data_IF_724060723752
#
_entry.id   IF_724060723752
#
_cell.length_a   1.000
_cell.length_b   1.000
_cell.length_c   1.000
_cell.angle_alpha   90.00
_cell.angle_beta   90.00
_cell.angle_gamma   90.00
#
_symmetry.space_group_name_H-M   'P 1'
#
loop_
_entity.id
_entity.type
_entity.pdbx_description
1 polymer ?
#
# COMPACT_ATOMS: atom_id res chain seq x y z
N UNK A 1 20.28 -0.13 -23.86
CA UNK A 1 19.05 -1.21 -23.38
C UNK A 1 18.41 -1.58 -24.18
N UNK A 2 17.96 -2.31 -24.85
CA UNK A 2 16.58 -2.74 -25.75
C UNK A 2 15.41 -2.70 -24.88
N UNK A 3 14.80 -1.78 -25.12
CA UNK A 3 13.06 -1.62 -24.29
C UNK A 3 12.75 -2.08 -25.38
N UNK A 4 11.88 -3.25 -25.78
CA UNK A 4 11.46 -4.09 -26.51
C UNK A 4 10.16 -3.74 -25.42
N UNK A 5 8.80 -3.12 -25.34
CA UNK A 5 7.78 -3.15 -24.54
C UNK A 5 7.04 -4.02 -25.44
N UNK A 6 6.17 -5.26 -24.11
CA UNK A 6 5.65 -5.65 -25.01
C UNK A 6 4.47 -5.55 -25.80
N UNK A 7 3.61 -4.48 -25.62
CA UNK A 7 2.49 -4.35 -26.57
C UNK A 7 3.04 -2.85 -27.23
N UNK A 8 3.00 -2.39 -28.33
CA UNK A 8 3.13 -1.58 -29.06
C UNK A 8 1.79 -0.48 -29.24
N UNK A 9 1.33 -0.21 -27.94
CA UNK A 9 0.13 0.49 -27.67
C UNK A 9 0.84 1.58 -26.47
N UNK A 10 0.51 2.81 -26.46
CA UNK A 10 0.32 3.89 -25.32
C UNK A 10 -0.65 4.07 -24.15
N UNK A 11 -0.30 4.00 -23.55
CA UNK A 11 -0.57 4.13 -22.13
C UNK A 11 -1.07 5.70 -21.28
N UNK A 12 -2.08 6.08 -21.00
CA UNK A 12 -2.59 7.13 -20.23
C UNK A 12 -2.94 7.02 -18.84
N UNK A 13 -2.21 6.77 -17.95
CA UNK A 13 -2.26 7.31 -16.55
C UNK A 13 -2.70 8.76 -15.94
N UNK A 14 -4.18 8.27 -14.91
CA UNK A 14 -4.51 9.34 -14.87
C UNK A 14 -5.07 9.12 -13.46
N UNK A 15 -4.61 9.96 -12.75
CA UNK A 15 -4.79 10.02 -11.17
C UNK A 15 -3.71 9.10 -10.43
N UNK A 16 -2.86 9.91 -10.97
CA UNK A 16 -1.36 9.62 -10.04
C UNK A 16 -1.11 10.40 -9.03
N UNK A 17 -0.35 10.12 -8.13
CA UNK A 17 0.10 10.82 -6.88
C UNK A 17 0.90 12.09 -7.42
N UNK A 18 1.36 12.63 -6.28
CA UNK A 18 2.19 14.13 -6.49
C UNK A 18 3.12 13.85 -6.98
N UNK A 19 3.95 14.48 -7.94
CA UNK A 19 5.53 14.57 -8.63
C UNK A 19 6.11 16.01 -8.44
N UNK A 20 6.87 15.45 -8.23
CA UNK A 20 8.45 16.33 -7.76
C UNK A 20 9.29 16.63 -8.66
N UNK A 21 9.88 17.98 -9.37
CA UNK A 21 10.83 17.98 -10.23
C UNK A 21 12.42 18.40 -9.39
N UNK A 22 13.08 17.61 -9.81
CA UNK A 22 14.18 17.58 -9.08
C UNK A 22 15.20 18.44 -10.27
N UNK A 23 16.51 18.67 -9.39
CA UNK A 23 17.27 19.81 -10.26
C UNK A 23 17.56 19.68 -11.92
N UNK A 24 17.83 18.14 -12.12
CA UNK A 24 18.08 18.18 -13.50
C UNK A 24 17.10 17.48 -14.46
N UNK A 25 15.85 18.51 -13.74
CA UNK A 25 14.61 18.23 -14.67
C UNK A 25 14.18 16.60 -14.33
N UNK A 26 14.27 16.06 -13.82
CA UNK A 26 13.65 14.10 -13.54
C UNK A 26 12.59 14.29 -12.60
N UNK A 27 11.27 13.61 -12.90
CA UNK A 27 10.53 13.45 -12.15
C UNK A 27 10.34 12.50 -11.22
N UNK A 28 9.99 12.75 -9.85
CA UNK A 28 10.02 12.19 -8.71
C UNK A 28 8.93 12.17 -7.91
N UNK A 29 8.02 10.72 -8.00
CA UNK A 29 6.62 10.07 -7.31
C UNK A 29 7.31 9.30 -6.04
N UNK A 30 6.42 9.06 -5.08
CA UNK A 30 5.94 7.74 -4.52
C UNK A 30 6.62 6.84 -4.28
N UNK A 31 7.63 5.81 -4.31
CA UNK A 31 8.37 4.90 -4.56
C UNK A 31 7.61 4.04 -5.00
N UNK A 32 6.77 3.09 -3.99
CA UNK A 32 6.03 1.90 -4.64
C UNK A 32 5.28 2.54 -6.11
N UNK A 33 4.59 3.70 -6.16
CA UNK A 33 4.14 3.74 -6.97
C UNK A 33 5.19 3.88 -8.21
N UNK A 34 6.18 4.35 -8.22
CA UNK A 34 7.38 4.28 -9.52
C UNK A 34 7.74 2.95 -9.79
N UNK A 35 7.32 2.29 -8.83
CA UNK A 35 7.92 1.01 -9.09
C UNK A 35 6.75 -0.04 -9.91
N UNK A 36 5.93 0.24 -9.38
CA UNK A 36 4.44 0.08 -10.30
C UNK A 36 4.38 0.31 -11.76
N UNK A 37 4.72 1.77 -11.88
CA UNK A 37 4.72 2.54 -13.34
C UNK A 37 5.77 2.30 -14.08
N UNK A 38 6.93 1.69 -13.59
CA UNK A 38 8.03 0.33 -14.51
C UNK A 38 7.84 -0.58 -14.96
N UNK A 39 6.59 -1.09 -14.33
CA UNK A 39 6.19 -3.11 -14.73
C UNK A 39 5.19 -2.54 -16.00
N UNK A 40 4.44 -1.24 -15.90
CA UNK A 40 3.62 -0.39 -16.93
C UNK A 40 4.27 -0.10 -17.71
N UNK A 41 5.46 0.28 -18.02
CA UNK A 41 6.04 1.03 -18.96
C UNK A 41 7.12 -0.34 -19.60
N UNK A 42 6.99 -1.07 -18.69
CA UNK A 42 7.85 -2.55 -19.73
C UNK A 42 6.28 -3.24 -20.44
N UNK A 43 5.57 -3.19 -20.14
CA UNK A 43 4.32 -3.85 -21.16
C UNK A 43 3.84 -2.83 -22.22
N UNK A 44 3.66 -1.24 -22.40
CA UNK A 44 3.84 -0.23 -23.15
C UNK A 44 4.81 0.57 -23.63
N UNK A 45 4.27 0.81 -24.88
CA UNK A 45 5.71 1.24 -25.91
C UNK A 45 6.00 2.95 -25.19
N UNK A 46 4.69 3.54 -24.69
CA UNK A 46 5.11 5.19 -24.33
C UNK A 46 3.78 4.70 -23.13
N UNK A 47 4.22 5.78 -21.91
CA UNK A 47 2.91 5.86 -20.63
C UNK A 47 2.95 7.26 -20.33
N UNK A 48 2.42 7.69 -20.58
CA UNK A 48 2.12 9.52 -20.04
C UNK A 48 1.18 9.34 -19.02
N UNK A 49 1.76 10.13 -18.00
CA UNK A 49 1.38 10.00 -16.51
C UNK A 49 0.63 11.23 -16.67
N UNK A 50 -0.72 11.55 -15.77
CA UNK A 50 -1.22 12.56 -15.57
C UNK A 50 -1.50 12.94 -14.03
N UNK A 51 -0.76 13.55 -13.31
CA UNK A 51 -0.76 13.73 -11.76
C UNK A 51 -0.35 15.26 -11.48
N UNK A 52 -0.58 14.96 -9.69
CA UNK A 52 -0.53 16.66 -9.33
C UNK A 52 1.29 16.98 -9.23
N UNK A 53 1.05 18.30 -9.66
CA UNK A 53 2.31 18.67 -9.16
C UNK A 53 2.72 19.09 -7.70
N UNK A 54 4.02 18.46 -7.54
CA UNK A 54 4.39 18.33 -6.14
C UNK A 54 4.69 19.91 -5.95
N UNK A 55 4.77 19.96 -4.94
CA UNK A 55 5.29 20.99 -4.28
C UNK A 55 6.47 20.85 -2.76
N UNK A 56 7.48 22.21 -3.07
CA UNK A 56 8.61 21.78 -1.97
C UNK A 56 9.98 21.14 -2.46
N UNK A 57 10.20 20.90 -1.37
CA UNK A 57 11.61 20.16 -1.38
C UNK A 57 11.11 18.12 -1.58
N UNK A 58 11.98 17.23 -2.66
CA UNK A 58 12.35 16.02 -2.40
C UNK A 58 12.41 15.50 -1.08
N UNK A 59 11.48 14.92 -0.64
CA UNK A 59 11.69 14.24 0.91
C UNK A 59 11.27 13.16 1.08
N UNK A 60 11.77 12.57 1.65
CA UNK A 60 11.28 11.11 2.23
C UNK A 60 11.01 9.96 1.25
N UNK A 61 10.13 8.61 0.85
CA UNK A 61 10.19 8.00 0.36
C UNK A 61 9.10 8.02 -0.85
N UNK A 62 10.38 9.41 -1.84
CA UNK A 62 10.43 9.67 -3.50
C UNK A 62 11.67 8.47 -4.23
N UNK A 63 11.08 8.30 -5.47
CA UNK A 63 12.02 7.33 -6.21
C UNK A 63 11.87 8.66 -7.56
N UNK A 64 13.05 8.72 -8.62
CA UNK A 64 12.85 9.05 -10.32
C UNK A 64 12.42 8.15 -10.91
N UNK A 65 11.53 7.74 -12.09
CA UNK A 65 10.88 7.00 -12.89
C UNK A 65 12.13 6.18 -13.64
N UNK A 66 13.38 6.56 -13.59
CA UNK A 66 14.59 6.22 -14.81
C UNK A 66 13.95 5.37 -15.87
N UNK A 67 13.12 5.73 -16.59
CA UNK A 67 12.45 5.01 -17.56
C UNK A 67 12.36 5.91 -18.93
N UNK A 68 12.47 6.05 -19.97
CA UNK A 68 12.42 7.08 -21.24
C UNK A 68 11.81 6.96 -21.87
N UNK A 69 10.83 5.63 -21.77
CA UNK A 69 9.32 6.04 -22.39
C UNK A 69 7.95 6.12 -21.30
N UNK A 70 8.40 6.40 -20.53
CA UNK A 70 7.40 7.25 -19.12
C UNK A 70 7.47 8.72 -19.12
N UNK A 71 6.51 9.68 -19.67
CA UNK A 71 6.32 11.35 -19.99
C UNK A 71 5.32 11.69 -18.38
N UNK A 72 6.01 12.48 -17.77
CA UNK A 72 4.83 13.18 -16.70
C UNK A 72 4.73 14.09 -17.15
N UNK A 73 3.15 14.70 -17.39
CA UNK A 73 2.54 15.87 -17.57
C UNK A 73 1.35 16.23 -16.03
N UNK A 74 2.48 16.93 -15.39
CA UNK A 74 2.04 17.26 -14.10
C UNK A 74 0.60 18.76 -14.55
N UNK A 75 -0.44 18.27 -13.72
CA UNK A 75 -1.69 19.03 -13.95
C UNK A 75 -1.92 19.85 -12.84
N UNK A 76 -1.85 21.01 -12.55
CA UNK A 76 -2.28 22.30 -11.54
C UNK A 76 -3.73 21.65 -11.33
N UNK A 77 -4.01 21.48 -10.16
CA UNK A 77 -5.08 20.95 -9.19
C UNK A 77 -4.82 21.19 -7.89
N UNK A 78 -5.24 22.23 -7.06
CA UNK A 78 -4.68 22.41 -5.65
C UNK A 78 -5.87 20.88 -4.77
N UNK A 79 -4.61 20.72 -3.81
CA UNK A 79 -4.53 20.22 -2.64
C UNK A 79 -5.26 20.71 -1.39
N UNK A 80 -5.16 21.39 -1.05
CA UNK A 80 -5.15 22.65 -0.15
C UNK A 80 -6.63 22.25 0.47
N UNK A 81 -7.07 21.97 1.52
CA UNK A 81 -8.27 22.03 2.50
C UNK A 81 -8.52 23.26 2.59
N UNK A 82 -10.12 23.53 3.13
CA UNK A 82 -10.55 24.58 3.52
C UNK A 82 -11.63 25.22 1.91
N UNK A 83 -12.29 26.56 2.35
CA UNK A 83 -13.00 27.35 1.43
C UNK A 83 -11.91 27.74 0.70
N UNK A 84 -10.92 28.22 0.66
CA UNK A 84 -10.36 28.91 -0.67
C UNK A 84 -9.04 27.88 -1.28
N UNK A 85 -8.86 26.49 -0.94
CA UNK A 85 -8.83 25.41 -1.85
C UNK A 85 -10.05 24.66 -2.64
N UNK A 86 -11.22 24.92 -2.13
CA UNK A 86 -12.25 24.74 -2.78
C UNK A 86 -12.48 25.59 -4.42
N UNK A 87 -12.48 26.68 -3.74
CA UNK A 87 -12.29 27.93 -5.31
C UNK A 87 -11.45 27.64 -5.97
N UNK A 88 -9.97 27.27 -5.68
CA UNK A 88 -8.98 27.06 -6.41
C UNK A 88 -9.45 26.16 -7.83
N UNK A 89 -9.78 24.59 -6.64
CA UNK A 89 -10.37 23.45 -7.14
C UNK A 89 -11.39 23.79 -8.41
N UNK A 90 -12.30 24.83 -8.57
CA UNK A 90 -13.33 24.77 -9.37
C UNK A 90 -12.56 25.76 -10.48
N UNK A 91 -11.77 27.04 -10.10
CA UNK A 91 -11.00 27.34 -11.15
C UNK A 91 -10.06 26.42 -12.49
N UNK A 92 -9.54 25.20 -11.54
CA UNK A 92 -8.48 24.78 -12.19
C UNK A 92 -8.91 23.23 -13.01
N UNK A 93 -11.13 23.19 -12.49
CA UNK A 93 -11.71 22.04 -13.29
C UNK A 93 -11.58 22.21 -14.25
N UNK A 94 -11.94 23.27 -14.98
CA UNK A 94 -12.01 23.15 -16.69
C UNK A 94 -10.72 22.33 -17.15
N UNK A 95 -9.57 22.99 -16.55
CA UNK A 95 -8.14 22.76 -16.83
C UNK A 95 -7.83 21.08 -16.51
N UNK A 96 -8.16 20.74 -15.49
CA UNK A 96 -8.14 19.34 -15.08
C UNK A 96 -9.12 18.48 -16.15
N UNK A 97 -10.13 18.43 -16.43
CA UNK A 97 -10.76 18.42 -17.62
C UNK A 97 -10.64 18.02 -19.05
N UNK A 98 -10.35 19.40 -19.62
CA UNK A 98 -8.97 19.34 -20.55
C UNK A 98 -7.92 18.76 -21.24
N UNK A 99 -6.81 18.79 -19.68
CA UNK A 99 -5.61 17.61 -19.88
C UNK A 99 -5.89 16.31 -19.78
N UNK A 100 -6.78 15.53 -18.76
CA UNK A 100 -7.44 14.58 -18.74
C UNK A 100 -8.03 13.97 -20.59
N UNK A 101 -8.90 15.13 -21.00
CA UNK A 101 -9.52 14.56 -22.08
C UNK A 101 -8.69 14.26 -23.37
N UNK A 102 -7.62 15.39 -23.31
CA UNK A 102 -6.43 15.04 -24.16
C UNK A 102 -5.79 13.58 -23.89
N UNK A 103 -5.13 13.13 -22.81
CA UNK A 103 -4.57 12.40 -22.79
C UNK A 103 -5.29 10.58 -23.33
N UNK A 104 -6.45 11.30 -22.42
CA UNK A 104 -7.27 9.56 -22.81
C UNK A 104 -7.52 9.66 -24.86
N UNK A 105 -7.64 10.96 -25.10
CA UNK A 105 -7.62 10.99 -26.58
C UNK A 105 -6.65 10.59 -27.57
N UNK A 106 -5.30 10.53 -27.19
CA UNK A 106 -3.85 10.57 -27.34
C UNK A 106 -3.24 9.38 -27.33
N UNK A 107 -3.81 8.66 -26.68
CA UNK A 107 -3.41 7.07 -25.97
C UNK A 107 -4.37 5.73 -26.60
N UNK A 108 -3.91 5.21 -26.35
CA UNK A 108 -4.68 3.65 -26.73
C UNK A 108 -5.77 3.09 -25.50
N UNK A 109 -4.94 3.10 -24.63
CA UNK A 109 -5.23 2.38 -23.31
C UNK A 109 -5.09 3.04 -22.40
N UNK A 110 -5.73 3.42 -21.51
CA UNK A 110 -6.18 4.08 -20.19
C UNK A 110 -5.95 3.40 -18.37
N UNK A 111 -5.10 3.71 -17.71
CA UNK A 111 -5.02 3.37 -16.44
C UNK A 111 -5.83 4.25 -15.74
N UNK A 112 -6.89 4.30 -14.66
CA UNK A 112 -7.58 5.23 -13.88
C UNK A 112 -6.53 4.89 -12.37
N UNK A 113 -6.70 5.49 -11.42
CA UNK A 113 -6.44 5.45 -10.36
C UNK A 113 -7.49 6.23 -9.39
N UNK A 114 -8.23 5.48 -8.56
CA UNK A 114 -9.68 5.56 -7.71
C UNK A 114 -8.95 5.22 -6.58
N UNK A 115 -10.11 5.46 -5.41
CA UNK A 115 -10.91 7.04 -5.63
C UNK A 115 -9.68 7.94 -5.61
N UNK A 116 -10.21 9.52 -6.52
CA UNK A 116 -9.95 10.16 -6.64
C UNK A 116 -10.46 11.02 -7.63
N UNK A 117 -9.92 12.72 -7.21
CA UNK A 117 -11.17 13.43 -8.32
C UNK A 117 -10.14 13.47 -9.75
N UNK A 118 -9.23 13.20 -9.65
CA UNK A 118 -8.33 12.95 -11.38
C UNK A 118 -9.22 11.33 -11.62
N UNK A 119 -9.61 9.99 -10.78
CA UNK A 119 -10.18 9.00 -11.23
C UNK A 119 -11.83 9.06 -11.38
N UNK A 120 -11.86 9.97 -10.86
CA UNK A 120 -13.46 10.33 -10.75
C UNK A 120 -13.94 11.02 -12.33
N UNK A 121 -13.05 11.99 -12.98
CA UNK A 121 -13.25 12.76 -14.20
C UNK A 121 -12.61 11.55 -15.27
N UNK A 122 -11.93 10.79 -15.14
CA UNK A 122 -11.27 10.14 -15.96
C UNK A 122 -11.86 8.91 -16.38
N UNK A 123 -12.74 8.43 -15.15
CA UNK A 123 -13.91 7.50 -15.18
C UNK A 123 -15.28 7.48 -16.07
N UNK A 124 -15.65 9.06 -15.96
CA UNK A 124 -16.40 9.51 -17.05
C UNK A 124 -16.34 9.66 -17.62
N UNK A 125 -14.62 10.23 -18.32
CA UNK A 125 -14.43 10.61 -19.71
C UNK A 125 -14.13 9.51 -20.59
N UNK A 126 -13.54 8.64 -19.72
CA UNK A 126 -13.83 6.88 -20.57
C UNK A 126 -14.95 6.47 -21.71
N UNK A 127 -15.93 6.63 -20.53
CA UNK A 127 -17.39 5.89 -20.96
C UNK A 127 -17.93 7.21 -21.98
N UNK A 128 -17.66 8.24 -21.77
CA UNK A 128 -18.51 9.35 -22.86
C UNK A 128 -17.17 9.37 -24.51
N UNK A 129 -16.09 8.93 -24.27
CA UNK A 129 -15.08 8.53 -25.60
C UNK A 129 -15.19 7.20 -25.92
N UNK A 130 -15.89 6.15 -25.23
CA UNK A 130 -15.86 4.83 -25.41
C UNK A 130 -14.94 4.36 -25.41
N UNK A 131 -13.53 4.57 -24.70
CA UNK A 131 -12.28 4.06 -24.38
C UNK A 131 -11.80 2.78 -23.20
N UNK A 132 -10.89 1.84 -24.14
CA UNK A 132 -10.54 0.93 -23.31
C UNK A 132 -9.96 1.63 -22.30
N UNK A 133 -10.43 0.69 -20.62
CA UNK A 133 -9.94 1.31 -19.54
C UNK A 133 -9.59 -0.29 -18.55
N UNK A 134 -8.45 0.07 -17.28
CA UNK A 134 -8.92 -0.54 -16.65
C UNK A 134 -8.85 0.88 -15.24
N UNK A 135 -9.24 0.24 -14.28
CA UNK A 135 -9.66 1.36 -12.83
C UNK A 135 -8.45 0.53 -11.98
N UNK A 136 -7.48 0.84 -11.19
CA UNK A 136 -7.35 0.49 -9.94
C UNK A 136 -7.81 1.02 -8.93
N UNK A 137 -8.36 0.01 -8.47
CA UNK A 137 -9.34 0.99 -6.81
C UNK A 137 -8.54 0.53 -6.30
N UNK A 138 -7.83 1.67 -5.22
CA UNK A 138 -7.21 1.44 -3.84
C UNK A 138 -8.16 1.66 -2.54
N UNK A 139 -9.19 1.49 -2.33
CA UNK A 139 -9.99 1.68 -1.37
C UNK A 139 -10.38 0.36 -0.91
N UNK A 140 -11.73 0.39 -0.04
CA UNK A 140 -12.43 -0.79 -0.03
C UNK A 140 -13.42 -0.87 -0.77
N UNK A 141 -13.47 -2.20 -1.54
CA UNK A 141 -14.57 -2.43 -2.31
C UNK A 141 -15.91 -2.58 -2.12
N UNK A 142 -16.59 -1.76 -1.28
CA UNK A 142 -17.80 -1.95 -0.49
C UNK A 142 -18.08 -0.15 0.28
N UNK A 143 -19.25 0.20 0.40
CA UNK A 143 -19.42 1.24 1.02
C UNK A 143 -18.75 0.97 2.59
N UNK A 144 -18.79 2.06 2.97
CA UNK A 144 -18.31 2.27 4.96
C UNK A 144 -18.53 3.51 5.30
N UNK A 145 -18.95 3.32 6.68
CA UNK A 145 -19.17 4.64 7.41
C UNK A 145 -18.51 5.66 7.13
N UNK A 146 -18.84 6.84 6.98
CA UNK A 146 -18.21 8.54 6.95
C UNK A 146 -17.31 8.56 5.36
N UNK A 147 -17.72 7.29 4.52
CA UNK A 147 -17.48 7.82 3.03
C UNK A 147 -17.70 9.06 2.42
N UNK A 148 -17.05 9.81 2.13
CA UNK A 148 -17.01 11.24 1.18
C UNK A 148 -17.74 11.10 0.02
N UNK A 149 -19.04 12.05 -0.50
CA UNK A 149 -19.62 12.20 -1.20
C UNK A 149 -18.99 11.84 -2.70
N UNK A 150 -17.64 12.25 -3.28
CA UNK A 150 -16.95 12.13 -4.56
C UNK A 150 -16.43 10.48 -4.51
N UNK A 151 -16.07 10.23 -3.33
CA UNK A 151 -15.74 8.52 -3.14
C UNK A 151 -16.76 7.96 -3.51
N UNK A 152 -18.16 7.95 -3.00
CA UNK A 152 -19.32 7.46 -3.15
C UNK A 152 -19.47 7.58 -4.86
N UNK A 153 -19.49 8.81 -5.35
CA UNK A 153 -19.73 8.86 -6.97
C UNK A 153 -18.82 8.13 -7.63
N UNK A 154 -17.78 8.32 -7.15
CA UNK A 154 -16.58 7.37 -8.50
C UNK A 154 -17.04 5.92 -7.95
N UNK A 155 -17.62 5.33 -6.85
CA UNK A 155 -17.83 3.84 -6.67
C UNK A 155 -18.84 3.44 -7.53
N UNK A 156 -20.04 4.52 -7.37
CA UNK A 156 -21.22 4.75 -8.35
C UNK A 156 -20.62 4.24 -9.78
N UNK A 157 -19.98 5.02 -10.70
CA UNK A 157 -19.50 5.12 -11.39
C UNK A 157 -18.84 4.14 -11.74
N UNK A 158 -17.93 3.22 -11.44
CA UNK A 158 -17.30 1.91 -10.99
C UNK A 158 -17.90 0.89 -11.13
N UNK A 159 -19.29 0.49 -10.59
CA UNK A 159 -20.06 -0.23 -10.49
C UNK A 159 -20.67 -0.28 -12.19
N UNK A 160 -20.97 0.94 -13.07
CA UNK A 160 -21.49 0.81 -13.90
C UNK A 160 -20.53 -0.24 -14.84
N UNK A 161 -21.44 -1.03 -15.23
CA UNK A 161 -20.31 -2.51 -16.67
C UNK A 161 -20.54 -1.25 -17.57
N UNK A 162 -19.35 -1.67 -18.33
CA UNK A 162 -18.56 -1.15 -19.52
C UNK A 162 -18.01 -2.58 -20.26
N UNK A 163 -18.74 -2.62 -21.43
CA UNK A 163 -17.77 -4.22 -22.06
C UNK A 163 -16.30 -3.55 -22.39
N UNK A 164 -15.48 -2.41 -21.99
CA UNK A 164 -14.27 -2.30 -22.14
C UNK A 164 -13.62 -1.34 -21.28
N UNK A 165 -14.45 -1.78 -20.25
CA UNK A 165 -14.41 -1.25 -18.40
C UNK A 165 -14.03 -2.27 -17.69
N UNK A 166 -12.91 -2.51 -16.87
CA UNK A 166 -12.37 -3.37 -15.70
C UNK A 166 -11.99 -3.05 -14.91
N UNK A 167 -12.34 -2.99 -13.16
CA UNK A 167 -11.61 -2.43 -12.28
C UNK A 167 -10.92 -3.58 -11.55
N UNK A 168 -9.67 -2.99 -11.32
CA UNK A 168 -8.86 -4.48 -10.40
C UNK A 168 -9.29 -3.95 -8.32
N UNK A 169 -9.95 -4.91 -8.20
CA UNK A 169 -9.75 -4.29 -6.56
C UNK A 169 -9.27 -5.74 -5.73
N UNK A 170 -8.76 -5.05 -4.21
CA UNK A 170 -8.09 -5.83 -3.86
C UNK A 170 -9.72 -6.53 -2.93
N UNK A 171 -9.82 -8.20 -2.85
CA UNK A 171 -10.50 -8.86 -2.16
C UNK A 171 -11.70 -9.11 -3.30
N UNK A 172 -12.55 -9.71 -2.44
CA UNK A 172 -13.20 -10.49 -3.17
C UNK A 172 -14.17 -9.23 -4.53
N UNK A 173 -14.69 -9.64 -5.70
CA UNK A 173 -15.34 -8.59 -7.26
C UNK A 173 -16.83 -8.84 -6.35
N UNK A 174 -17.27 -7.49 -6.39
CA UNK A 174 -18.67 -7.67 -6.51
C UNK A 174 -19.55 -7.55 -7.49
N UNK A 175 -18.76 -6.74 -9.02
CA UNK A 175 -19.30 -7.02 -10.08
C UNK A 175 -18.65 -8.02 -10.69
N UNK A 176 -19.20 -8.12 -12.40
CA UNK A 176 -18.55 -9.02 -12.94
C UNK A 176 -17.59 -8.49 -13.87
N UNK A 177 -17.03 -6.87 -13.66
CA UNK A 177 -16.18 -6.17 -14.67
C UNK A 177 -15.04 -6.34 -13.39
N UNK A 178 -15.33 -6.48 -12.34
CA UNK A 178 -14.08 -5.97 -11.48
C UNK A 178 -13.41 -7.75 -11.33
N UNK A 179 -12.14 -7.12 -10.96
CA UNK A 179 -10.87 -8.61 -11.00
C UNK A 179 -10.46 -8.14 -10.43
N UNK A 180 -10.04 -9.45 -9.37
CA UNK A 180 -9.38 -9.53 -7.65
C UNK A 180 -8.13 -9.61 -8.17
N UNK A 181 -7.29 -8.39 -7.43
CA UNK A 181 -6.15 -8.48 -8.09
C UNK A 181 -5.11 -7.53 -6.92
N UNK A 182 -3.97 -8.39 -6.70
CA UNK A 182 -2.98 -8.71 -5.82
C UNK A 182 -2.29 -7.34 -5.91
N UNK A 183 -1.47 -6.41 -4.51
CA UNK A 183 -0.26 -5.46 -5.01
C UNK A 183 0.99 -5.84 -5.03
N UNK A 184 1.89 -5.25 -5.96
CA UNK A 184 3.33 -5.84 -5.70
C UNK A 184 3.77 -4.97 -4.77
N UNK A 185 5.05 -5.79 -4.23
CA UNK A 185 5.56 -4.99 -3.14
C UNK A 185 7.39 -5.06 -3.29
N UNK A 186 7.62 -6.17 -3.95
CA UNK A 186 9.19 -6.09 -4.51
C UNK A 186 9.75 -7.09 -5.71
N UNK A 187 10.64 -6.60 -5.99
CA UNK A 187 11.19 -7.88 -6.95
C UNK A 187 11.90 -8.94 -6.45
N UNK A 188 11.93 -10.48 -7.12
CA UNK A 188 12.78 -10.97 -6.35
C UNK A 188 14.06 -11.08 -5.57
N UNK A 189 14.55 -10.12 -6.48
CA UNK A 189 16.15 -9.75 -6.27
C UNK A 189 16.06 -9.48 -4.32
N UNK A 190 15.25 -8.22 -4.22
CA UNK A 190 15.04 -7.63 -2.79
C UNK A 190 14.74 -8.75 -1.82
N UNK A 191 13.59 -9.56 -2.33
CA UNK A 191 13.01 -10.49 -1.91
C UNK A 191 14.07 -11.87 -1.12
N UNK A 192 14.91 -11.88 -2.01
CA UNK A 192 15.78 -12.84 -1.45
C UNK A 192 16.66 -12.13 -0.78
N UNK A 193 16.75 -11.54 -0.67
CA UNK A 193 17.73 -10.30 0.49
C UNK A 193 17.42 -10.29 1.39
N UNK A 194 15.66 -9.75 1.57
CA UNK A 194 14.87 -9.87 2.62
C UNK A 194 15.30 -11.14 3.40
N UNK A 195 15.32 -12.09 2.86
CA UNK A 195 15.11 -13.72 3.20
C UNK A 195 16.26 -13.89 3.87
N UNK A 196 17.46 -13.66 3.21
CA UNK A 196 19.31 -13.70 3.37
C UNK A 196 19.10 -12.92 4.66
N UNK A 197 19.05 -11.59 4.68
CA UNK A 197 18.91 -10.83 6.10
C UNK A 197 18.31 -11.47 7.50
N UNK A 198 16.99 -12.24 6.69
CA UNK A 198 16.04 -12.38 7.99
C UNK A 198 16.36 -14.10 8.38
N UNK A 199 17.64 -14.90 7.50
CA UNK A 199 18.06 -16.12 8.22
C UNK A 199 18.81 -16.09 9.06
N UNK A 200 19.94 -14.77 9.64
CA UNK A 200 20.50 -14.62 10.59
C UNK A 200 20.05 -14.07 12.05
N UNK A 201 18.32 -13.68 12.01
CA UNK A 201 17.61 -14.06 13.03
C UNK A 201 17.97 -14.62 14.12
N UNK A 202 18.21 -14.64 15.31
CA UNK A 202 18.18 -15.18 16.40
C UNK A 202 16.86 -15.33 17.43
N UNK A 203 16.27 -16.67 17.16
CA UNK A 203 15.40 -17.35 18.05
C UNK A 203 15.27 -17.14 19.40
N UNK A 204 16.56 -16.91 20.02
CA UNK A 204 16.67 -16.68 21.89
C UNK A 204 15.57 -15.15 22.12
N UNK A 205 15.54 -15.27 23.30
CA UNK A 205 14.67 -14.44 23.77
C UNK A 205 16.03 -13.13 24.50
N UNK A 206 15.04 -11.85 24.74
CA UNK A 206 14.18 -11.28 23.99
C UNK A 206 13.27 -11.46 22.50
N UNK A 207 12.69 -11.76 22.41
CA UNK A 207 11.32 -12.31 21.50
C UNK A 207 10.92 -10.39 20.43
N UNK A 208 11.62 -9.75 19.39
CA UNK A 208 11.17 -8.60 19.16
C UNK A 208 10.01 -8.57 17.88
N UNK A 209 9.30 -7.59 18.75
CA UNK A 209 7.85 -7.05 18.32
C UNK A 209 7.86 -6.19 17.75
N UNK A 210 7.46 -6.08 16.26
CA UNK A 210 7.45 -4.72 15.44
C UNK A 210 6.38 -4.09 15.48
N UNK A 211 6.19 -2.76 15.39
CA UNK A 211 4.97 -1.98 14.42
C UNK A 211 5.78 -0.93 13.90
N UNK A 212 4.98 -0.68 12.52
CA UNK A 212 5.40 0.27 11.43
C UNK A 212 4.57 1.23 10.66
N UNK A 213 4.61 2.42 11.04
CA UNK A 213 3.61 3.38 10.08
C UNK A 213 3.53 4.63 10.93
N UNK A 214 2.23 5.81 9.93
CA UNK A 214 2.77 6.76 10.43
C UNK A 214 2.29 7.05 11.65
N UNK A 215 2.48 7.30 12.76
CA UNK A 215 1.63 7.69 14.19
C UNK A 215 0.91 9.06 14.06
N UNK A 216 -0.36 8.23 13.53
CA UNK A 216 -1.86 8.40 12.91
C UNK A 216 -3.20 7.63 13.95
N UNK A 217 -4.12 8.36 14.71
CA UNK A 217 -5.21 7.96 15.16
C UNK A 217 -5.90 6.66 14.66
N UNK A 218 -5.65 6.62 13.18
CA UNK A 218 -6.46 5.64 12.72
C UNK A 218 -5.80 4.36 12.11
N UNK A 219 -4.58 4.43 13.36
CA UNK A 219 -3.70 3.49 12.90
C UNK A 219 -3.53 2.33 14.12
N UNK A 220 -4.25 2.37 15.04
CA UNK A 220 -4.78 2.04 16.09
C UNK A 220 -3.44 1.99 17.48
N UNK A 221 -2.14 2.26 17.53
CA UNK A 221 -1.33 2.05 17.80
C UNK A 221 -1.03 2.31 19.70
N UNK A 222 -2.29 3.32 20.08
CA UNK A 222 -2.65 3.28 21.60
C UNK A 222 -3.56 1.55 21.80
N UNK A 223 -4.05 1.03 21.10
CA UNK A 223 -4.63 -0.67 21.40
C UNK A 223 -2.84 -1.58 21.39
N UNK A 224 -1.97 -1.18 20.44
CA UNK A 224 -1.11 -1.88 20.53
C UNK A 224 -0.59 -2.06 21.86
N UNK A 225 0.08 -0.42 22.63
CA UNK A 225 0.63 -0.37 24.17
C UNK A 225 -0.20 -0.78 24.53
N UNK A 226 -1.77 -0.32 24.93
CA UNK A 226 -2.47 -1.19 26.18
C UNK A 226 -2.50 -2.88 26.58
N UNK A 227 -2.67 -3.33 25.06
CA UNK A 227 -2.31 -4.79 25.07
C UNK A 227 -1.11 -5.33 25.47
N UNK A 228 0.12 -4.84 25.06
CA UNK A 228 1.67 -5.18 25.27
C UNK A 228 1.62 -4.44 27.44
N UNK A 229 0.71 -3.71 27.43
CA UNK A 229 1.13 -3.41 28.66
C UNK A 229 0.32 -4.47 29.95
N UNK A 230 -0.75 -4.51 28.63
CA UNK A 230 -1.47 -5.54 29.83
C UNK A 230 -0.67 -7.63 29.30
N UNK A 231 -0.07 -7.39 28.53
CA UNK A 231 0.55 -8.64 28.55
C UNK A 231 1.97 -8.85 29.49
N UNK A 232 2.55 -7.72 29.56
CA UNK A 232 3.78 -7.39 30.62
C UNK A 232 3.14 -7.67 32.10
N UNK A 233 2.29 -7.12 32.30
CA UNK A 233 1.20 -7.56 33.82
C UNK A 233 1.11 -9.41 34.22
N UNK A 234 0.02 -9.37 32.90
CA UNK A 234 -0.19 -10.84 32.91
C UNK A 234 0.81 -11.87 32.90
N UNK A 235 1.49 -11.63 32.15
CA UNK A 235 2.80 -12.89 31.99
C UNK A 235 3.94 -11.91 31.80
N UNK A 236 4.58 -11.90 32.86
CA UNK A 236 6.49 -11.00 33.53
C UNK A 236 7.18 -12.22 32.95
N UNK A 237 6.36 -13.30 32.91
CA UNK A 237 7.82 -14.63 32.62
C UNK A 237 8.14 -14.21 30.98
N UNK A 238 7.07 -13.91 30.11
CA UNK A 238 7.31 -13.76 28.70
C UNK A 238 8.75 -12.41 28.62
N UNK A 239 9.62 -12.70 27.85
CA UNK A 239 10.66 -11.67 27.62
C UNK A 239 11.10 -11.35 26.13
N UNK A 240 10.19 -9.98 25.87
CA UNK A 240 9.94 -9.80 24.78
C UNK A 240 10.36 -8.00 25.25
N UNK A 241 10.51 -7.56 23.89
CA UNK A 241 11.14 -6.05 23.43
C UNK A 241 10.34 -5.86 22.20
N UNK A 242 9.32 -4.39 22.33
CA UNK A 242 8.74 -3.86 21.17
C UNK A 242 9.45 -2.54 20.87
N UNK A 243 9.03 -2.42 19.25
CA UNK A 243 10.13 -1.29 18.43
C UNK A 243 8.66 -0.40 17.61
N UNK A 244 8.84 0.65 17.72
CA UNK A 244 7.63 1.40 17.67
C UNK A 244 8.41 2.31 16.08
N UNK A 245 8.01 1.96 14.96
CA UNK A 245 8.92 2.85 13.61
C UNK A 245 8.07 3.47 13.30
N UNK A 246 8.22 5.11 13.20
CA UNK A 246 7.42 5.78 12.70
C UNK A 246 7.22 7.12 13.15
N UNK A 247 6.56 8.27 12.45
CA UNK A 247 6.60 9.62 13.06
C UNK A 247 5.03 10.09 12.67
N UNK A 248 4.48 10.98 13.87
CA UNK A 248 3.24 11.53 13.25
C UNK A 248 2.67 12.55 13.75
N UNK A 249 1.15 12.86 14.43
CA UNK A 249 0.92 13.41 15.11
C UNK A 249 0.44 13.43 16.86
N UNK A 250 0.13 11.31 16.40
CA UNK A 250 0.70 11.07 17.64
C UNK A 250 1.64 10.89 18.52
N UNK A 251 2.44 10.78 18.09
CA UNK A 251 3.96 10.63 18.92
C UNK A 251 4.17 11.02 20.49
N UNK A 252 3.75 12.08 20.97
CA UNK A 252 4.13 12.60 22.17
C UNK A 252 2.51 12.13 23.09
N UNK A 253 1.69 12.02 22.27
CA UNK A 253 0.28 11.39 23.19
C UNK A 253 0.83 9.99 22.86
N UNK A 254 1.24 8.80 22.49
CA UNK A 254 1.69 7.47 22.25
C UNK A 254 3.09 7.72 23.57
N UNK A 255 3.74 7.93 23.71
CA UNK A 255 4.88 8.09 24.42
C UNK A 255 4.34 8.13 25.76
N UNK A 256 3.33 9.02 26.31
CA UNK A 256 2.94 9.35 27.34
C UNK A 256 1.46 7.85 27.57
N UNK A 257 1.19 7.23 26.81
CA UNK A 257 0.63 5.92 26.63
C UNK A 257 2.03 4.96 27.04
N UNK A 258 2.95 4.97 26.55
CA UNK A 258 3.74 4.09 26.81
C UNK A 258 4.21 3.85 28.26
N UNK A 259 4.06 5.42 29.05
CA UNK A 259 4.54 5.76 30.74
C UNK A 259 3.53 4.84 31.08
N UNK A 260 2.65 5.55 31.05
CA UNK A 260 1.46 4.84 31.36
C UNK A 260 0.94 3.74 31.96
N UNK A 261 1.24 2.85 30.53
CA UNK A 261 1.29 1.16 30.66
C UNK A 261 2.43 0.56 30.73
N UNK A 262 3.57 1.11 31.64
CA UNK A 262 4.96 0.93 32.20
C UNK A 262 5.57 0.13 31.03
N UNK A 263 5.67 0.38 30.02
CA UNK A 263 6.46 -0.21 28.79
C UNK A 263 8.03 0.90 28.65
N UNK A 264 8.37 1.29 29.33
CA UNK A 264 9.61 2.13 29.02
C UNK A 264 10.92 1.61 29.32
N UNK A 265 11.20 0.54 29.49
CA UNK A 265 12.25 -0.65 30.26
C UNK A 265 11.99 -1.55 28.85
N UNK A 266 10.66 -1.84 27.91
CA UNK A 266 10.80 -3.04 27.31
C UNK A 266 10.27 -2.48 25.41
N UNK A 267 10.33 -0.92 25.29
CA UNK A 267 10.11 -0.72 23.95
C UNK A 267 11.27 0.53 23.69
N UNK A 268 11.27 0.78 22.65
CA UNK A 268 11.77 1.77 21.57
C UNK A 268 11.06 2.34 20.70
N UNK A 269 11.12 3.89 20.30
CA UNK A 269 10.66 4.53 19.50
C UNK A 269 11.60 5.01 19.08
N UNK A 270 11.86 4.66 17.50
CA UNK A 270 12.68 5.12 16.57
C UNK A 270 12.59 6.31 15.86
N UNK A 271 11.45 6.72 15.79
CA UNK A 271 11.27 7.57 14.58
C UNK A 271 11.01 7.62 13.57
N UNK A 272 10.61 8.27 12.22
CA UNK A 272 10.80 8.10 10.68
C UNK A 272 11.87 7.36 10.60
N UNK A 273 12.14 6.23 10.05
CA UNK A 273 13.42 5.60 9.44
C UNK A 273 13.44 5.27 7.67
N UNK A 274 14.29 5.64 7.19
CA UNK A 274 14.91 4.99 5.68
C UNK A 274 14.30 3.98 5.35
N UNK A 275 14.23 3.90 3.98
CA UNK A 275 13.44 2.24 3.73
C UNK A 275 14.51 1.14 4.30
N UNK A 276 15.48 1.16 3.70
CA UNK A 276 16.59 0.17 4.26
C UNK A 276 16.37 0.02 5.27
N UNK A 277 16.68 0.57 5.94
CA UNK A 277 16.51 0.21 8.00
C UNK A 277 14.98 -0.04 8.65
N UNK A 278 14.35 0.12 7.83
CA UNK A 278 12.58 -0.46 8.19
C UNK A 278 13.18 -1.76 7.63
N UNK A 279 13.60 -2.62 6.49
CA UNK A 279 13.40 -3.61 5.88
C UNK A 279 14.29 -4.74 7.36
N UNK A 280 15.64 -3.99 7.63
CA UNK A 280 16.14 -4.58 9.04
C UNK A 280 15.46 -4.76 10.23
N UNK A 281 14.44 -3.82 10.17
CA UNK A 281 13.96 -3.90 11.52
C UNK A 281 13.11 -5.61 11.39
N UNK A 282 11.96 -5.18 10.12
CA UNK A 282 11.64 -6.67 9.82
C UNK A 282 12.26 -7.59 9.91
N UNK A 283 13.51 -8.20 9.41
CA UNK A 283 14.25 -8.79 9.44
C UNK A 283 14.60 -8.85 10.39
N UNK A 284 14.94 -8.25 11.42
CA UNK A 284 15.17 -8.55 12.67
C UNK A 284 14.16 -9.34 14.02
N UNK A 285 12.71 -8.90 13.73
CA UNK A 285 11.58 -9.22 14.08
C UNK A 285 11.20 -10.06 14.18
N UNK A 286 10.66 -10.60 15.15
CA UNK A 286 10.14 -12.13 15.35
C UNK A 286 8.16 -11.75 14.58
N UNK A 287 7.61 -10.86 15.42
CA UNK A 287 5.69 -9.87 14.79
C UNK A 287 6.06 -9.41 14.61
N UNK A 288 5.31 -8.89 14.06
CA UNK A 288 4.90 -7.49 13.44
C UNK A 288 3.23 -7.53 13.29
N UNK A 289 2.86 -6.37 14.70
CA UNK A 289 2.30 -6.05 15.03
C UNK A 289 1.17 -5.11 13.81
N UNK A 290 -0.04 -5.38 13.69
CA UNK A 290 -0.65 -4.12 12.65
C UNK A 290 -1.97 -3.93 13.57
N UNK A 291 -1.86 -3.37 14.22
CA UNK A 291 -3.35 -3.27 15.23
C UNK A 291 -4.41 -2.22 14.23
N UNK A 292 -4.35 -1.27 13.11
CA UNK A 292 -5.37 -0.62 12.68
C UNK A 292 -6.60 -1.36 12.42
N UNK A 293 -7.56 -0.81 11.95
CA UNK A 293 -9.11 -1.13 11.76
C UNK A 293 -9.56 -0.94 10.45
N UNK A 294 -8.10 0.05 9.55
CA UNK A 294 -8.73 0.98 8.41
C UNK A 294 -7.94 1.01 7.45
N UNK A 295 -7.72 -0.28 7.01
CA UNK A 295 -6.25 -0.52 5.74
C UNK A 295 -7.01 -0.92 4.69
N UNK A 296 -6.73 -0.48 3.12
CA UNK A 296 -7.33 -0.88 1.96
C UNK A 296 -6.81 -2.48 2.10
N UNK A 297 -5.32 -2.69 1.06
CA UNK A 297 -4.55 -3.68 1.32
C UNK A 297 -3.41 -3.19 2.21
N UNK A 298 -3.17 -3.96 3.46
CA UNK A 298 -2.28 -3.76 4.81
C UNK A 298 -0.87 -3.96 3.79
N UNK A 299 -0.12 -3.54 3.49
CA UNK A 299 1.08 -3.70 3.08
C UNK A 299 2.37 -4.23 4.25
N UNK A 300 1.70 -3.65 4.95
CA UNK A 300 2.86 -4.33 6.47
C UNK A 300 3.03 -5.65 6.55
N UNK A 301 1.34 -6.55 6.35
CA UNK A 301 1.76 -8.01 6.01
C UNK A 301 2.57 -8.76 5.49
N UNK A 302 2.48 -7.70 3.79
CA UNK A 302 3.17 -7.94 2.98
C UNK A 302 4.94 -8.32 3.27
N UNK A 303 5.10 -7.08 4.27
CA UNK A 303 6.73 -6.67 4.23
C UNK A 303 7.05 -7.68 5.38
N UNK A 304 5.88 -8.03 6.38
CA UNK A 304 5.70 -9.14 7.41
C UNK A 304 6.43 -10.62 6.97
N UNK A 305 5.87 -10.65 6.01
CA UNK A 305 6.02 -11.92 4.88
C UNK A 305 7.23 -12.35 4.50
N UNK A 306 7.72 -11.57 3.64
CA UNK A 306 9.25 -10.80 2.69
C UNK A 306 10.06 -11.22 3.87
N UNK A 307 10.46 -11.12 5.39
CA UNK A 307 10.70 -11.29 5.79
C UNK A 307 11.03 -12.20 6.89
N UNK A 308 9.68 -13.48 6.63
CA UNK A 308 9.60 -14.25 7.61
C UNK A 308 8.95 -13.78 8.96
N UNK A 309 8.64 -12.68 8.95
CA UNK A 309 8.20 -11.84 10.20
C UNK A 309 6.74 -12.43 10.82
N UNK A 310 6.40 -12.64 11.42
CA UNK A 310 4.84 -13.06 11.86
C UNK A 310 3.95 -12.02 11.75
N UNK A 311 2.99 -11.78 11.32
CA UNK A 311 2.27 -10.60 11.32
C UNK A 311 0.80 -10.81 12.03
N UNK A 312 0.81 -10.23 13.26
CA UNK A 312 -0.08 -10.18 14.14
C UNK A 312 -1.12 -8.98 13.35
N UNK A 313 -2.26 -9.07 13.30
CA UNK A 313 -2.89 -8.05 12.46
C UNK A 313 -4.16 -7.97 13.54
N UNK A 314 -5.18 -6.65 13.66
CA UNK A 314 -6.55 -6.43 14.01
C UNK A 314 -7.60 -7.05 12.70
N UNK A 315 -8.48 -7.73 12.74
CA UNK A 315 -9.78 -8.26 12.29
C UNK A 315 -10.79 -6.92 11.78
N UNK A 316 -9.73 -6.65 10.70
CA UNK A 316 -10.54 -5.37 10.14
C UNK A 316 -10.20 -5.52 8.21
N UNK A 317 -11.49 -4.79 7.54
CA UNK A 317 -11.13 -5.08 6.03
C UNK A 317 -11.20 -6.16 5.34
N UNK A 318 -9.54 -5.84 5.08
CA UNK A 318 -9.35 -7.50 3.75
C UNK A 318 -8.38 -8.64 5.35
N UNK A 319 -8.08 -8.01 6.09
CA UNK A 319 -7.34 -8.96 7.00
C UNK A 319 -7.88 -10.17 7.27
N UNK A 320 -8.91 -10.72 7.23
CA UNK A 320 -9.50 -11.78 7.88
C UNK A 320 -9.37 -12.86 6.46
N UNK A 321 -9.50 -12.15 5.33
CA UNK A 321 -9.12 -12.67 4.27
C UNK A 321 -7.33 -13.19 3.27
N UNK A 322 -6.85 -12.49 4.05
CA UNK A 322 -5.69 -12.26 3.54
C UNK A 322 -4.86 -13.10 4.61
N UNK A 323 -5.03 -13.13 5.56
CA UNK A 323 -4.66 -14.57 6.62
C UNK A 323 -5.60 -15.56 7.20
N UNK A 324 -6.27 -15.91 6.42
CA UNK A 324 -7.17 -16.84 6.57
C UNK A 324 -6.68 -18.49 6.89
N UNK A 325 -5.40 -18.57 6.16
CA UNK A 325 -4.14 -19.79 6.34
C UNK A 325 -3.69 -19.44 7.47
N UNK A 326 -3.58 -20.07 9.01
CA UNK A 326 -3.34 -19.98 10.21
C UNK A 326 -1.51 -20.06 10.23
N UNK A 327 -1.24 -20.46 8.69
CA UNK A 327 0.24 -20.60 8.64
C UNK A 327 0.83 -19.16 8.46
N UNK A 328 -0.15 -18.04 7.65
CA UNK A 328 0.62 -17.16 7.04
C UNK A 328 0.26 -15.96 7.87
N UNK A 329 -0.36 -15.81 9.39
CA UNK A 329 -0.39 -15.44 10.45
C UNK A 329 -1.34 -14.94 11.88
N UNK A 330 -1.69 -14.25 12.28
CA UNK A 330 -2.59 -13.92 13.51
C UNK A 330 -3.88 -12.71 13.11
N UNK A 331 -4.59 -13.49 13.32
CA UNK A 331 -6.34 -12.09 13.28
C UNK A 331 -6.29 -12.01 14.67
N UNK A 332 -6.54 -11.18 15.53
CA UNK A 332 -7.09 -10.89 16.67
C UNK A 332 -8.27 -9.74 16.36
N UNK A 333 -9.06 -9.76 17.22
CA UNK A 333 -10.37 -8.93 17.43
C UNK A 333 -9.74 -7.72 17.90
N UNK A 334 -10.33 -6.44 17.63
CA UNK A 334 -9.23 -5.10 17.42
C UNK A 334 -9.70 -4.59 19.18
N UNK A 335 -9.41 -5.25 19.99
CA UNK A 335 -9.13 -4.95 21.73
C UNK A 335 -8.20 -5.55 22.60
N UNK A 336 -7.59 -4.48 23.07
CA UNK A 336 -6.31 -5.37 24.01
C UNK A 336 -6.08 -6.58 24.56
N UNK A 337 -7.14 -7.03 25.13
CA UNK A 337 -7.38 -8.75 25.88
C UNK A 337 -6.87 -9.62 24.48
N UNK A 338 -7.85 -9.30 23.57
CA UNK A 338 -8.02 -10.55 22.64
C UNK A 338 -6.20 -10.09 21.58
N UNK A 339 -5.70 -9.15 21.81
CA UNK A 339 -4.08 -8.84 21.30
C UNK A 339 -3.29 -9.60 22.05
N UNK A 340 -3.16 -9.62 24.06
CA UNK A 340 -2.55 -10.22 24.77
C UNK A 340 -2.97 -11.81 24.59
N UNK A 341 -4.05 -12.08 24.30
CA UNK A 341 -4.34 -13.87 23.32
C UNK A 341 -3.37 -14.28 23.30
N UNK A 342 -3.26 -13.81 21.87
CA UNK A 342 -2.48 -14.37 20.80
C UNK A 342 -1.38 -13.75 20.93
N UNK A 343 -0.91 -12.82 20.93
CA UNK A 343 0.50 -12.71 21.51
C UNK A 343 1.23 -13.65 22.98
N UNK A 344 0.57 -13.57 23.66
CA UNK A 344 1.07 -14.98 24.99
C UNK A 344 0.96 -16.14 23.99
N UNK A 345 -0.03 -16.66 23.38
CA UNK A 345 0.14 -18.21 23.17
C UNK A 345 1.25 -17.91 21.42
N UNK A 346 1.59 -16.84 21.01
CA UNK A 346 2.59 -16.64 19.97
C UNK A 346 3.85 -17.36 20.91
N UNK A 347 3.91 -16.23 21.88
CA UNK A 347 5.39 -16.01 22.68
C UNK A 347 5.66 -17.30 23.34
N UNK A 348 4.54 -18.25 24.01
CA UNK A 348 5.02 -19.84 24.69
C UNK A 348 5.28 -20.44 23.65
N UNK A 349 5.51 -20.35 22.33
CA UNK A 349 5.98 -21.51 21.39
C UNK A 349 6.86 -21.27 20.52
N UNK A 350 8.00 -20.51 20.67
CA UNK A 350 9.19 -19.78 20.32
C UNK A 350 9.39 -20.92 18.89
N UNK A 351 9.45 -22.66 18.65
CA UNK A 351 9.89 -23.66 18.04
C UNK A 351 8.25 -23.68 17.15
N UNK A 352 7.20 -23.31 17.78
CA UNK A 352 6.49 -23.11 16.27
C UNK A 352 5.87 -21.96 15.65
N UNK A 353 6.75 -20.72 16.26
CA UNK A 353 6.89 -19.11 15.67
C UNK A 353 8.02 -19.88 14.81
N UNK A 354 8.87 -20.51 14.93
CA UNK A 354 10.07 -20.14 14.22
C UNK A 354 9.63 -21.27 12.75
N UNK A 355 8.53 -22.76 12.38
CA UNK A 355 8.68 -22.81 11.49
C UNK A 355 6.97 -21.95 10.75
N UNK A 356 6.06 -21.37 11.56
CA UNK A 356 5.50 -20.79 11.17
C UNK A 356 6.16 -19.45 10.22
N UNK A 357 7.27 -18.85 11.09
CA UNK A 357 8.52 -17.79 9.85
C UNK A 357 8.97 -18.60 8.67
N UNK A 358 9.49 -19.37 8.58
CA UNK A 358 10.17 -20.12 7.07
C UNK A 358 8.92 -20.28 5.99
N UNK A 359 7.44 -20.70 6.48
CA UNK A 359 6.17 -20.89 5.87
C UNK A 359 6.37 -19.29 5.05
N UNK A 360 6.68 -18.23 5.63
CA UNK A 360 5.55 -16.97 5.26
C UNK A 360 6.51 -16.12 3.86
N UNK A 361 7.45 -16.85 3.45
CA UNK A 361 8.26 -16.24 2.31
C UNK A 361 7.12 -16.51 0.99
N UNK A 362 6.56 -17.59 0.64
CA UNK A 362 5.93 -18.24 -0.03
C UNK A 362 4.79 -17.33 -0.61
N UNK A 363 4.25 -16.39 0.75
CA UNK A 363 3.00 -15.51 0.59
C UNK A 363 3.38 -14.32 -0.48
N UNK A 364 4.98 -14.31 0.27
CA UNK A 364 5.60 -12.63 -0.23
C UNK A 364 5.99 -12.90 -1.71
N UNK A 365 6.44 -13.73 -2.25
CA UNK A 365 6.80 -14.22 -3.13
C UNK A 365 5.41 -14.42 -4.61
N UNK A 366 4.19 -14.30 -3.73
CA UNK A 366 2.80 -14.21 -4.67
C UNK A 366 2.73 -12.73 -4.66
N UNK A 367 3.61 -11.88 -4.06
CA UNK A 367 3.55 -10.11 -4.33
C UNK A 367 4.66 -9.66 -4.85
N UNK A 368 5.22 -10.69 -5.84
CA UNK A 368 6.61 -9.48 -6.33
C UNK A 368 6.01 -9.07 -7.27
N UNK A 369 7.07 -7.93 -7.95
CA UNK A 369 6.62 -7.30 -9.28
C UNK A 369 6.74 -8.03 -10.41
N UNK A 370 7.43 -9.05 -10.43
CA UNK A 370 7.46 -9.93 -11.43
C UNK A 370 5.96 -11.12 -11.39
N UNK A 371 5.64 -10.98 -10.48
CA UNK A 371 4.07 -11.89 -10.20
C UNK A 371 2.79 -10.91 -10.88
N UNK A 372 3.33 -9.47 -10.24
CA UNK A 372 2.31 -8.72 -10.72
C UNK A 372 2.56 -8.26 -12.06
N UNK A 373 3.74 -8.07 -12.90
CA UNK A 373 3.36 -8.50 -14.32
C UNK A 373 3.03 -9.40 -15.17
N UNK A 374 3.42 -10.97 -14.34
CA UNK A 374 2.60 -11.71 -14.92
C UNK A 374 0.95 -11.94 -15.09
N UNK A 375 0.76 -11.13 -13.91
CA UNK A 375 -0.96 -11.57 -13.72
C UNK A 375 -1.34 -10.03 -14.71
N UNK A 376 -0.70 -8.83 -14.88
CA UNK A 376 -1.65 -7.96 -15.56
C UNK A 376 -1.22 -8.05 -17.19
N UNK A 377 -0.63 -8.52 -17.48
CA UNK A 377 0.23 -9.19 -19.27
C UNK A 377 -1.45 -10.34 -19.05
N UNK A 378 -1.84 -11.18 -18.19
CA UNK A 378 -2.58 -11.74 -18.60
C UNK A 378 -3.86 -11.29 -18.51
N UNK A 379 -4.42 -10.00 -18.18
CA UNK A 379 -5.28 -9.41 -18.20
C UNK A 379 -5.56 -8.80 -19.11
N UNK A 380 -4.98 -7.86 -19.49
CA UNK A 380 -4.60 -7.66 -20.76
C UNK A 380 -4.84 -8.36 -21.76
N UNK A 381 -4.26 -9.52 -22.29
CA UNK A 381 -4.59 -10.48 -23.22
C UNK A 381 -5.92 -10.86 -22.93
N UNK A 382 -6.14 -11.55 -22.13
CA UNK A 382 -7.57 -12.27 -21.86
C UNK A 382 -8.51 -11.21 -22.40
N UNK A 383 -8.53 -9.81 -21.61
CA UNK A 383 -9.95 -8.88 -21.43
C UNK A 383 -10.21 -8.05 -22.49
N UNK A 384 -9.15 -7.50 -22.81
CA UNK A 384 -9.02 -6.51 -24.16
C UNK A 384 -8.15 -7.32 -25.12
N UNK A 385 -7.62 -8.24 -25.79
CA UNK A 385 -7.07 -8.89 -26.60
C UNK A 385 -5.91 -8.16 -27.03
N UNK A 386 -5.17 -8.17 -26.35
CA UNK A 386 -3.59 -7.14 -26.45
C UNK A 386 -2.88 -8.50 -27.07
N UNK A 387 -1.86 -8.60 -28.17
CA UNK A 387 -1.40 -9.41 -28.77
C UNK A 387 0.55 -9.09 -28.68
#
# INVERSE_FOLDING_TARGET
MNNHARFKMRLAVVGAPAHWIGSDGTYWAYEPYVREMRVWADLFSHVQVCGHAGEGEIRGNLAPYNRSNIEVVPVAYSREYGFTGMLQRMFQFPGLVMNIRRAIHDHDFVLMRSPSHFGLVGAALVRLMNRSSITKWAGENGAFTGERIPSRVNRWLESIRGETHFTLVYGPPRYSHQISFLPALMNEEELSEARQLSSRRSWRTPMKILCVGRLEAAKGFDLALRGLGELKRLRPDLMWHFTLVGDGTQNDSLRRLAAECDLTDRMTFTGALPFNEVQKRYAESHIAIMPGTKEGWPKIIAEAWAHGTIPVAASAGLVPSILQDKSSGVVFKPTPSDLVHELAHLLDDPKKMKDMSQGLYRHAQELSLDQFKIRLERILVDRFGFQ
#
